data_IF_035831354120
#
_entry.id   IF_035831354120
#
_cell.length_a   1.000
_cell.length_b   1.000
_cell.length_c   1.000
_cell.angle_alpha   90.00
_cell.angle_beta   90.00
_cell.angle_gamma   90.00
#
_symmetry.space_group_name_H-M   'P 1'
#
loop_
_entity.id
_entity.type
_entity.pdbx_description
1 polymer ?
#
# COMPACT_ATOMS: atom_id res chain seq x y z
N UNK A 1 14.08 -1.51 -5.56
CA UNK A 1 13.04 -0.49 -5.25
C UNK A 1 13.64 0.56 -5.66
N UNK A 2 14.19 2.10 -6.19
CA UNK A 2 14.66 2.62 -6.65
C UNK A 2 14.15 3.97 -5.64
N UNK A 3 14.75 4.17 -4.99
CA UNK A 3 14.50 5.72 -4.23
C UNK A 3 15.11 6.49 -4.29
N UNK A 4 14.86 8.29 -5.10
CA UNK A 4 15.96 9.03 -4.88
C UNK A 4 15.52 10.15 -4.37
N UNK A 5 17.04 10.10 -3.25
CA UNK A 5 16.91 11.21 -2.56
C UNK A 5 17.43 12.76 -3.18
N UNK A 6 16.34 14.18 -3.22
CA UNK A 6 17.01 15.02 -4.16
C UNK A 6 17.09 16.58 -3.50
N UNK A 7 17.62 17.40 -3.24
CA UNK A 7 17.84 18.18 -2.98
C UNK A 7 16.97 19.69 -3.40
N UNK A 8 16.05 20.10 -2.86
CA UNK A 8 14.89 20.70 -3.35
C UNK A 8 15.35 22.50 -3.39
N UNK A 9 15.53 22.85 -4.29
CA UNK A 9 16.13 24.32 -3.98
C UNK A 9 15.03 25.29 -3.45
N UNK A 10 13.68 25.26 -3.76
CA UNK A 10 12.67 25.99 -3.43
C UNK A 10 12.20 25.32 -1.46
N UNK A 11 12.97 24.54 -0.85
CA UNK A 11 12.21 24.03 0.13
C UNK A 11 13.46 23.55 1.11
N UNK A 12 13.59 24.06 1.99
CA UNK A 12 14.77 24.10 3.30
C UNK A 12 14.75 22.65 3.54
N UNK A 13 15.33 21.36 3.07
CA UNK A 13 15.36 20.15 3.11
C UNK A 13 15.80 19.08 2.37
N UNK A 14 16.04 17.41 2.24
CA UNK A 14 15.89 17.09 1.37
C UNK A 14 14.47 16.21 1.37
N UNK A 15 14.65 15.95 -0.08
CA UNK A 15 12.78 15.30 -0.04
C UNK A 15 13.37 14.00 -1.25
N UNK A 16 12.63 12.60 -0.99
CA UNK A 16 12.46 11.77 -1.51
C UNK A 16 11.89 11.52 -2.52
N UNK A 17 11.97 11.53 -4.03
CA UNK A 17 10.93 10.97 -5.09
C UNK A 17 10.73 9.42 -5.13
N UNK A 18 9.54 8.98 -4.61
CA UNK A 18 9.05 7.61 -4.72
C UNK A 18 7.66 7.57 -5.66
N UNK A 19 8.11 6.51 -7.17
CA UNK A 19 6.89 6.42 -7.62
C UNK A 19 5.65 8.00 -7.86
N UNK A 20 6.64 8.88 -8.51
CA UNK A 20 6.06 10.13 -8.39
C UNK A 20 5.43 11.13 -7.58
N UNK A 21 5.41 10.34 -6.13
CA UNK A 21 5.38 11.20 -5.00
C UNK A 21 6.48 11.71 -4.49
N UNK A 22 6.43 12.75 -3.82
CA UNK A 22 7.66 13.60 -3.09
C UNK A 22 7.17 13.40 -1.74
N UNK A 23 7.65 13.06 -0.43
CA UNK A 23 8.19 12.84 0.89
C UNK A 23 9.38 13.37 1.39
N UNK A 24 8.97 14.38 2.33
CA UNK A 24 9.92 15.24 3.07
C UNK A 24 11.19 13.93 4.03
N UNK A 25 12.09 14.00 3.85
CA UNK A 25 13.23 13.82 4.68
C UNK A 25 12.78 15.09 6.37
N UNK A 26 12.56 14.33 7.18
CA UNK A 26 12.56 14.61 8.43
C UNK A 26 13.62 14.58 9.50
N UNK A 27 14.80 13.69 9.19
CA UNK A 27 16.25 13.91 9.48
C UNK A 27 16.99 13.21 8.43
N UNK A 28 18.12 13.47 7.94
CA UNK A 28 18.89 13.17 7.36
C UNK A 28 20.53 12.70 7.85
N UNK A 29 21.13 11.93 7.12
CA UNK A 29 22.69 11.18 7.75
C UNK A 29 22.66 11.03 9.15
N UNK A 30 21.52 10.09 10.01
CA UNK A 30 21.87 9.22 10.89
C UNK A 30 23.09 8.22 10.89
N UNK A 31 24.09 7.96 11.00
CA UNK A 31 25.26 7.29 10.98
C UNK A 31 24.87 5.99 11.84
N UNK A 32 25.30 4.88 11.32
CA UNK A 32 24.91 4.32 12.03
C UNK A 32 26.06 2.80 11.19
N UNK A 33 26.39 1.57 12.61
CA UNK A 33 27.43 0.76 12.45
C UNK A 33 27.65 0.73 10.44
N UNK A 34 26.74 0.24 10.14
CA UNK A 34 26.50 -0.62 8.48
C UNK A 34 26.01 0.32 7.36
N UNK A 35 25.74 2.11 7.70
CA UNK A 35 25.35 2.55 6.71
C UNK A 35 25.40 3.93 7.24
N UNK A 36 23.93 4.58 6.61
CA UNK A 36 23.27 5.70 7.29
C UNK A 36 21.97 5.38 6.82
N UNK A 37 20.83 6.06 7.98
CA UNK A 37 19.67 5.77 7.93
C UNK A 37 19.15 7.87 7.36
N UNK A 38 17.84 8.05 7.03
CA UNK A 38 17.51 9.04 6.37
C UNK A 38 15.95 9.08 7.04
N UNK A 39 15.21 9.38 7.79
CA UNK A 39 14.08 8.87 8.96
C UNK A 39 12.98 10.18 7.92
N UNK A 40 12.30 9.45 7.48
CA UNK A 40 11.06 10.32 6.73
C UNK A 40 9.78 10.67 7.30
N UNK A 41 8.86 11.03 6.60
CA UNK A 41 7.58 11.67 7.24
C UNK A 41 6.33 10.32 6.57
N UNK A 42 6.41 10.00 5.33
CA UNK A 42 5.91 9.01 4.45
C UNK A 42 6.17 7.84 4.40
N UNK A 43 5.22 6.28 4.26
CA UNK A 43 5.59 5.59 4.03
C UNK A 43 5.28 4.86 2.80
N UNK A 44 6.02 4.23 2.41
CA UNK A 44 6.60 3.45 0.90
C UNK A 44 5.46 2.55 0.73
N UNK A 45 4.10 2.45 0.17
CA UNK A 45 3.40 1.88 0.44
C UNK A 45 2.95 1.71 -0.84
N UNK A 46 2.86 0.28 -1.52
CA UNK A 46 2.37 0.16 -2.86
C UNK A 46 0.44 -0.49 -2.59
N UNK A 47 0.01 -0.31 -3.76
CA UNK A 47 -1.39 -1.19 -3.79
C UNK A 47 -0.97 -2.49 -3.96
N UNK A 48 0.17 -3.64 -4.28
CA UNK A 48 0.38 -4.57 -4.23
C UNK A 48 0.49 -5.18 -3.16
N UNK A 49 1.37 -4.24 -2.12
CA UNK A 49 1.43 -4.26 -0.30
C UNK A 49 -0.08 -4.67 0.15
N UNK A 50 -1.16 -4.57 -0.18
CA UNK A 50 -2.55 -4.43 0.37
C UNK A 50 -3.08 -5.73 0.13
N UNK A 51 -3.01 -6.90 0.62
CA UNK A 51 -3.45 -8.32 1.02
C UNK A 51 -5.19 -7.58 1.49
N UNK A 52 -5.83 -7.68 0.67
CA UNK A 52 -7.30 -7.91 1.51
C UNK A 52 -8.20 -9.26 1.37
N UNK A 53 -8.21 -9.91 2.21
CA UNK A 53 -8.42 -11.26 2.50
C UNK A 53 -9.86 -11.39 2.79
N UNK A 54 -10.55 -11.02 2.01
CA UNK A 54 -12.38 -10.29 1.97
C UNK A 54 -12.86 -10.46 0.68
N UNK A 55 -12.47 -11.54 -0.10
CA UNK A 55 -13.56 -12.10 -1.18
C UNK A 55 -14.51 -13.02 -0.31
N UNK A 56 -15.51 -12.10 -0.36
CA UNK A 56 -16.78 -12.89 -0.11
C UNK A 56 -17.68 -13.72 -1.17
N UNK A 57 -16.79 -14.95 -1.63
CA UNK A 57 -17.16 -15.65 -2.69
C UNK A 57 -18.84 -15.81 -2.85
N UNK A 58 -19.06 -15.46 -3.98
CA UNK A 58 -20.35 -15.46 -4.65
C UNK A 58 -21.13 -16.82 -4.72
N UNK A 59 -19.42 -17.70 -4.42
CA UNK A 59 -20.12 -19.32 -4.45
C UNK A 59 -20.49 -19.75 -3.00
N UNK A 60 -20.23 -19.20 -1.69
CA UNK A 60 -20.72 -19.42 -0.48
C UNK A 60 -22.49 -18.89 -0.47
N UNK A 61 -23.21 -18.53 -1.37
CA UNK A 61 -24.31 -18.00 -1.75
C UNK A 61 -25.19 -18.69 -2.78
N UNK A 62 -24.64 -19.60 -3.59
CA UNK A 62 -24.81 -19.94 -4.46
C UNK A 62 -25.71 -21.56 -4.32
N UNK A 63 -25.39 -22.58 -2.93
CA UNK A 63 -26.26 -23.11 -2.56
C UNK A 63 -27.71 -22.73 -1.80
N UNK A 64 -27.66 -21.50 -1.44
CA UNK A 64 -29.17 -20.71 -1.21
C UNK A 64 -30.11 -20.39 -1.93
N UNK A 65 -29.33 -20.02 -3.54
CA UNK A 65 -29.92 -19.75 -4.25
C UNK A 65 -30.71 -20.99 -5.01
N UNK A 66 -29.60 -22.46 -5.33
CA UNK A 66 -30.41 -23.27 -5.24
C UNK A 66 -31.58 -23.80 -4.82
N UNK A 67 -31.31 -23.63 -3.29
CA UNK A 67 -32.36 -24.33 -2.57
C UNK A 67 -34.10 -23.55 -2.76
N UNK A 68 -34.07 -22.16 -3.17
CA UNK A 68 -35.04 -21.11 -3.61
C UNK A 68 -35.56 -21.51 -4.84
N UNK A 69 -34.55 -21.73 -5.65
CA UNK A 69 -35.29 -22.50 -7.25
C UNK A 69 -35.56 -23.63 -7.19
N UNK A 70 -35.64 -24.86 -6.71
CA UNK A 70 -36.16 -25.95 -6.64
C UNK A 70 -37.11 -25.88 -5.29
N UNK A 71 -37.61 -25.32 -4.54
CA UNK A 71 -38.61 -24.78 -3.59
C UNK A 71 -39.70 -24.26 -4.46
N UNK A 72 -39.09 -23.34 -5.11
CA UNK A 72 -40.35 -22.37 -6.23
C UNK A 72 -40.60 -23.54 -7.45
N UNK A 73 -40.23 -24.33 -7.63
CA UNK A 73 -40.53 -25.80 -8.64
C UNK A 73 -41.58 -27.16 -7.93
N UNK A 74 -41.09 -26.97 -6.41
CA UNK A 74 -41.87 -28.42 -6.15
C UNK A 74 -43.10 -27.53 -5.34
N UNK A 75 -43.62 -26.63 -5.19
CA UNK A 75 -44.74 -25.98 -4.81
C UNK A 75 -45.64 -25.28 -5.87
#
# INVERSE_FOLDING_TARGET
>A
MNVRIVLHLGITGYQIEWEGKWIRVFRHDVECTNGIIHVIDGVFLKDSDVRVTGDASLASFAPHLIIFLIAKWLL
#
